data_IF_195040905569
#
_entry.id   IF_195040905569
#
_cell.length_a   1.000
_cell.length_b   1.000
_cell.length_c   1.000
_cell.angle_alpha   90.00
_cell.angle_beta   90.00
_cell.angle_gamma   90.00
#
_symmetry.space_group_name_H-M   'P 1'
#
loop_
_entity.id
_entity.type
_entity.pdbx_description
1 polymer ?
#
# COMPACT_ATOMS: atom_id res chain seq x y z
N UNK A 1 26.27 41.24 -2.17
CA UNK A 1 25.85 39.90 -1.77
C UNK A 1 24.86 39.14 -2.26
N UNK A 2 24.28 39.84 -3.64
CA UNK A 2 22.67 39.69 -4.40
C UNK A 2 23.22 38.47 -5.28
N UNK A 3 24.12 38.09 -5.64
CA UNK A 3 25.30 37.11 -6.55
C UNK A 3 24.59 35.12 -5.71
N UNK A 4 24.65 35.39 -4.32
CA UNK A 4 24.21 34.56 -3.84
C UNK A 4 22.90 33.90 -3.85
N UNK A 5 22.31 34.62 -3.46
CA UNK A 5 20.27 34.60 -3.36
C UNK A 5 19.67 34.23 -4.80
N UNK A 6 20.85 34.46 -5.67
CA UNK A 6 20.27 33.93 -7.30
C UNK A 6 20.56 32.44 -7.39
N UNK A 7 21.87 31.62 -6.89
CA UNK A 7 22.44 31.03 -6.37
C UNK A 7 21.58 29.57 -5.49
N UNK A 8 21.31 30.26 -4.59
CA UNK A 8 20.04 29.46 -3.30
C UNK A 8 18.76 29.59 -4.05
N UNK A 9 18.04 30.31 -4.45
CA UNK A 9 16.78 30.03 -5.28
C UNK A 9 16.74 28.90 -6.42
N UNK A 10 17.56 29.38 -7.25
CA UNK A 10 18.33 28.11 -7.82
C UNK A 10 17.70 26.40 -7.24
N UNK A 11 18.95 26.38 -6.27
CA UNK A 11 19.15 25.48 -5.82
C UNK A 11 17.65 24.85 -5.13
N UNK A 12 17.01 25.83 -4.94
CA UNK A 12 15.62 25.27 -4.11
C UNK A 12 14.51 24.69 -4.93
N UNK A 13 14.55 25.67 -6.15
CA UNK A 13 13.69 25.32 -7.02
C UNK A 13 14.02 24.06 -7.74
N UNK A 14 15.24 23.75 -8.41
CA UNK A 14 15.97 22.12 -8.35
C UNK A 14 15.44 21.54 -7.44
N UNK A 15 15.79 21.50 -6.17
CA UNK A 15 15.92 20.57 -5.12
C UNK A 15 14.23 20.19 -4.89
N UNK A 16 13.30 20.97 -4.90
CA UNK A 16 11.22 21.40 -4.69
C UNK A 16 10.93 20.32 -6.05
N UNK A 17 11.37 20.94 -7.48
CA UNK A 17 11.37 20.06 -8.09
C UNK A 17 11.57 18.58 -8.25
N UNK A 18 12.89 17.98 -8.12
CA UNK A 18 13.03 16.80 -8.04
C UNK A 18 12.35 15.92 -6.91
N UNK A 19 12.05 16.52 -5.72
CA UNK A 19 11.59 15.90 -4.92
C UNK A 19 9.80 15.80 -4.98
N UNK A 20 9.43 16.62 -5.94
CA UNK A 20 7.89 16.40 -6.32
C UNK A 20 7.82 15.53 -7.32
N UNK A 21 8.49 15.14 -8.34
CA UNK A 21 8.61 14.01 -9.20
C UNK A 21 8.84 12.78 -8.25
N UNK A 22 10.00 12.59 -7.51
CA UNK A 22 10.33 11.42 -6.61
C UNK A 22 9.10 10.81 -6.05
N UNK A 23 8.47 12.04 -5.82
CA UNK A 23 7.16 11.63 -4.74
C UNK A 23 6.08 10.63 -5.70
N UNK A 24 5.45 11.53 -6.83
CA UNK A 24 4.46 10.90 -7.83
C UNK A 24 5.23 9.54 -8.33
N UNK A 25 6.64 9.33 -8.51
CA UNK A 25 7.16 8.30 -8.56
C UNK A 25 7.28 6.83 -7.89
N UNK A 26 7.92 7.71 -6.53
CA UNK A 26 8.58 6.77 -5.85
C UNK A 26 6.58 6.12 -4.74
N UNK A 27 6.17 7.02 -3.83
CA UNK A 27 4.88 7.00 -3.32
C UNK A 27 4.06 5.83 -3.70
N UNK A 28 3.26 6.40 -4.50
CA UNK A 28 2.18 5.43 -5.56
C UNK A 28 2.70 4.50 -5.86
N UNK A 29 3.63 3.80 -6.64
CA UNK A 29 3.63 2.42 -6.50
C UNK A 29 4.09 1.51 -5.38
N UNK A 30 4.56 2.76 -4.31
CA UNK A 30 5.22 1.87 -3.25
C UNK A 30 3.84 1.23 -2.10
N UNK A 31 3.25 2.49 -1.98
CA UNK A 31 1.88 1.90 -1.39
C UNK A 31 0.66 1.35 -2.49
N UNK A 32 0.83 1.36 -3.54
CA UNK A 32 -0.40 0.72 -4.70
C UNK A 32 0.12 -0.68 -4.89
N UNK A 33 1.37 -0.99 -5.26
CA UNK A 33 2.11 -1.88 -5.86
C UNK A 33 1.67 -3.58 -4.97
N UNK A 34 1.46 -3.47 -3.65
CA UNK A 34 0.96 -4.26 -2.99
C UNK A 34 -0.13 -5.06 -2.99
N UNK A 35 -1.46 -3.96 -3.61
CA UNK A 35 -2.85 -4.38 -3.34
C UNK A 35 -3.03 -4.90 -5.13
N UNK A 36 -2.24 -4.11 -5.99
CA UNK A 36 -2.03 -4.58 -7.43
C UNK A 36 -1.58 -5.92 -7.61
N UNK A 37 -0.40 -6.64 -6.62
CA UNK A 37 0.23 -7.43 -6.59
C UNK A 37 -0.81 -8.51 -5.89
N UNK A 38 -1.56 -8.06 -5.01
CA UNK A 38 -2.17 -9.34 -4.34
C UNK A 38 -3.83 -9.23 -5.64
N UNK A 39 -4.19 -8.43 -5.84
CA UNK A 39 -5.42 -8.45 -7.09
C UNK A 39 -5.28 -9.37 -8.23
N UNK A 40 -3.75 -9.36 -8.60
CA UNK A 40 -3.12 -10.42 -9.76
C UNK A 40 -3.04 -11.58 -9.06
N UNK A 41 -3.17 -11.85 -7.97
CA UNK A 41 -2.99 -13.27 -7.65
C UNK A 41 -1.50 -13.87 -7.47
N UNK A 42 -0.56 -13.06 -7.37
CA UNK A 42 0.89 -13.12 -7.10
C UNK A 42 1.59 -13.59 -5.74
N UNK A 43 0.53 -12.60 -4.82
CA UNK A 43 1.11 -12.78 -3.26
C UNK A 43 0.62 -13.93 -2.76
N UNK A 44 -0.50 -14.26 -2.70
CA UNK A 44 -1.78 -15.45 -2.40
C UNK A 44 -2.29 -16.31 -3.45
N UNK A 45 -1.75 -16.61 -4.24
CA UNK A 45 -2.24 -17.66 -5.53
C UNK A 45 -2.62 -18.65 -4.75
N UNK A 46 -1.96 -19.12 -4.14
CA UNK A 46 -1.76 -20.39 -3.38
C UNK A 46 -3.04 -20.79 -1.61
N UNK A 47 -3.21 -19.67 -1.39
CA UNK A 47 -4.16 -19.49 -0.20
C UNK A 47 -5.61 -20.05 -0.63
N UNK A 48 -6.16 -20.56 -0.28
CA UNK A 48 -7.57 -21.12 -0.46
C UNK A 48 -8.72 -20.11 -0.16
N UNK A 49 -9.12 -18.98 -0.53
CA UNK A 49 -9.80 -18.16 -0.02
C UNK A 49 -10.42 -18.40 1.17
N UNK A 50 -11.25 -19.90 1.55
CA UNK A 50 -12.16 -20.69 2.58
C UNK A 50 -11.35 -20.60 3.74
N UNK A 51 -9.91 -20.75 3.86
CA UNK A 51 -9.37 -20.78 4.54
C UNK A 51 -8.72 -19.58 5.83
N UNK A 52 -8.83 -18.33 4.80
CA UNK A 52 -7.95 -16.85 5.45
C UNK A 52 -9.40 -16.36 6.14
N UNK A 53 -10.54 -16.60 5.23
CA UNK A 53 -11.99 -16.08 5.51
C UNK A 53 -12.57 -16.54 6.96
N UNK A 54 -12.59 -15.48 7.67
CA UNK A 54 -13.47 -16.40 9.16
C UNK A 54 -14.54 -16.79 8.69
N UNK A 55 -14.16 -18.26 9.25
CA UNK A 55 -15.15 -19.22 8.89
C UNK A 55 -16.36 -18.72 9.89
N UNK A 56 -17.43 -18.89 9.25
CA UNK A 56 -18.51 -18.25 10.58
C UNK A 56 -18.44 -19.61 11.82
N UNK A 57 -19.16 -19.40 13.03
CA UNK A 57 -18.74 -20.26 13.98
C UNK A 57 -19.60 -21.78 13.98
N UNK A 58 -20.61 -21.80 13.59
CA UNK A 58 -21.47 -22.73 12.67
C UNK A 58 -20.97 -23.48 11.35
N UNK A 59 -19.44 -23.30 10.98
CA UNK A 59 -19.10 -23.84 9.94
C UNK A 59 -17.48 -24.75 10.28
N UNK A 60 -17.04 -24.50 11.84
CA UNK A 60 -16.37 -24.55 12.13
C UNK A 60 -16.56 -25.74 12.69
N UNK A 61 -15.63 -27.04 12.21
CA UNK A 61 -15.84 -28.65 12.79
C UNK A 61 -15.21 -28.39 14.22
N UNK A 62 -16.38 -28.89 15.14
CA UNK A 62 -16.29 -29.13 16.35
C UNK A 62 -16.63 -27.86 17.13
N UNK A 63 -17.43 -26.46 16.66
CA UNK A 63 -18.06 -25.50 17.06
C UNK A 63 -19.41 -25.47 16.86
N UNK A 64 -20.34 -26.29 18.04
CA UNK A 64 -21.45 -25.76 18.01
C UNK A 64 -22.14 -24.60 18.52
N UNK A 65 -22.92 -23.92 17.93
CA UNK A 65 -24.22 -22.32 18.18
C UNK A 65 -24.96 -22.58 19.29
N UNK A 66 -25.20 -22.44 20.39
CA UNK A 66 -25.85 -23.36 21.58
C UNK A 66 -26.72 -22.49 21.54
N UNK A 67 -26.60 -21.10 20.93
CA UNK A 67 -28.03 -20.22 20.94
C UNK A 67 -27.98 -19.63 19.83
N UNK A 68 -29.19 -19.29 18.87
CA UNK A 68 -29.04 -17.69 17.58
C UNK A 68 -30.39 -17.34 18.03
N UNK A 69 -30.05 -16.26 18.47
CA UNK A 69 -31.23 -14.92 18.89
C UNK A 69 -31.95 -14.75 17.36
#
# INVERSE_FOLDING_TARGET
>A
MDQFLGFVFFLTMAVSGFWCLTFLIGIIPYWLGPGLAETRGKINADVDPETVRSKKLYEQEGVEVLYQK
#
